data_IF_143144666379
#
_entry.id   IF_143144666379
#
_cell.length_a   1.000
_cell.length_b   1.000
_cell.length_c   1.000
_cell.angle_alpha   90.00
_cell.angle_beta   90.00
_cell.angle_gamma   90.00
#
_symmetry.space_group_name_H-M   'P 1'
#
loop_
_entity.id
_entity.type
_entity.pdbx_description
1 polymer ?
#
# COMPACT_ATOMS: atom_id res chain seq x y z
N UNK A 1 -53.58 -59.74 25.95
CA UNK A 1 -53.74 -57.74 26.26
C UNK A 1 -52.42 -57.72 26.01
N UNK A 2 -51.73 -58.10 27.54
CA UNK A 2 -50.28 -57.69 27.46
C UNK A 2 -49.11 -58.28 26.88
N UNK A 3 -49.47 -59.35 25.82
CA UNK A 3 -48.64 -59.32 24.99
C UNK A 3 -48.58 -58.36 23.43
N UNK A 4 -49.81 -57.95 23.64
CA UNK A 4 -49.97 -57.26 22.47
C UNK A 4 -49.22 -55.87 22.80
N UNK A 5 -48.78 -55.43 24.04
CA UNK A 5 -48.66 -53.74 24.97
C UNK A 5 -47.27 -54.31 25.17
N UNK A 6 -46.58 -55.14 25.40
CA UNK A 6 -45.23 -55.73 24.99
C UNK A 6 -44.29 -55.37 23.48
N UNK A 7 -45.58 -55.94 22.46
CA UNK A 7 -44.88 -55.94 21.09
C UNK A 7 -44.83 -54.50 21.09
N UNK A 8 -45.81 -53.66 20.65
CA UNK A 8 -45.69 -52.41 20.81
C UNK A 8 -44.46 -51.61 21.59
N UNK A 9 -44.27 -52.27 22.81
CA UNK A 9 -43.01 -51.33 23.23
C UNK A 9 -42.15 -51.27 22.56
N UNK A 10 -41.84 -53.27 22.16
CA UNK A 10 -40.77 -53.52 21.36
C UNK A 10 -40.48 -52.73 20.15
N UNK A 11 -41.51 -52.89 19.20
CA UNK A 11 -41.60 -52.14 18.01
C UNK A 11 -41.08 -50.87 18.48
N UNK A 12 -41.66 -49.64 19.30
CA UNK A 12 -41.52 -48.50 19.09
C UNK A 12 -40.15 -48.11 19.83
N UNK A 13 -39.38 -48.92 20.97
CA UNK A 13 -37.98 -48.59 21.23
C UNK A 13 -37.11 -48.98 19.85
N UNK A 14 -37.46 -50.51 19.27
CA UNK A 14 -36.68 -50.52 17.87
C UNK A 14 -36.90 -49.35 17.05
N UNK A 15 -38.11 -48.81 16.49
CA UNK A 15 -38.38 -47.31 15.83
C UNK A 15 -36.86 -46.19 16.53
N UNK A 16 -37.57 -46.34 17.47
CA UNK A 16 -36.15 -44.60 18.05
C UNK A 16 -35.44 -44.96 17.95
N UNK A 17 -34.79 -46.33 18.06
CA UNK A 17 -33.18 -46.54 18.27
C UNK A 17 -32.41 -46.22 16.84
N UNK A 18 -33.59 -47.15 15.60
CA UNK A 18 -33.39 -46.95 14.24
C UNK A 18 -33.37 -45.10 13.92
N UNK A 19 -34.13 -44.33 14.60
CA UNK A 19 -34.07 -43.00 14.26
C UNK A 19 -33.09 -42.41 14.75
N UNK A 20 -32.27 -42.50 16.05
CA UNK A 20 -31.65 -42.43 16.89
C UNK A 20 -30.13 -42.51 15.84
N UNK A 21 -30.49 -43.98 15.33
CA UNK A 21 -28.94 -44.01 14.45
C UNK A 21 -28.66 -43.43 13.25
N UNK A 22 -29.86 -42.97 12.74
CA UNK A 22 -30.00 -42.16 11.73
C UNK A 22 -29.44 -41.00 11.99
N UNK A 23 -30.12 -39.93 13.12
CA UNK A 23 -29.45 -39.02 13.04
C UNK A 23 -28.07 -39.00 13.68
N UNK A 24 -27.57 -39.91 14.49
CA UNK A 24 -26.15 -39.61 14.49
C UNK A 24 -25.57 -39.83 13.70
N UNK A 25 -25.77 -40.52 12.24
CA UNK A 25 -25.14 -40.79 11.06
C UNK A 25 -25.35 -39.61 10.03
N UNK A 26 -26.33 -39.08 10.59
CA UNK A 26 -26.68 -37.52 9.95
C UNK A 26 -25.54 -36.01 10.30
N UNK A 27 -25.33 -36.38 11.53
CA UNK A 27 -24.57 -35.45 12.56
C UNK A 27 -22.82 -35.89 11.75
N UNK A 28 -22.78 -37.55 12.22
CA UNK A 28 -21.50 -37.19 11.51
C UNK A 28 -20.74 -37.04 10.20
N UNK A 29 -22.29 -37.02 9.21
CA UNK A 29 -21.75 -36.76 7.97
C UNK A 29 -21.91 -35.10 8.06
N UNK A 30 -22.81 -34.62 8.37
CA UNK A 30 -22.67 -32.48 8.88
C UNK A 30 -20.96 -32.46 9.55
N UNK A 31 -21.04 -33.05 10.40
CA UNK A 31 -19.41 -32.54 11.26
C UNK A 31 -18.59 -32.71 10.14
N UNK A 32 -18.27 -34.23 9.19
CA UNK A 32 -17.08 -34.46 8.22
C UNK A 32 -17.38 -33.14 6.96
N UNK A 33 -18.74 -32.98 6.37
CA UNK A 33 -18.29 -31.87 6.07
C UNK A 33 -18.25 -30.17 6.39
N UNK A 34 -18.19 -30.04 8.22
CA UNK A 34 -18.13 -28.78 8.15
C UNK A 34 -16.51 -28.40 8.77
N UNK A 35 -15.71 -29.91 9.13
CA UNK A 35 -14.35 -30.22 9.41
C UNK A 35 -13.84 -30.01 7.72
N UNK A 36 -14.17 -30.73 6.35
CA UNK A 36 -13.44 -30.44 5.01
C UNK A 36 -13.72 -28.86 4.92
N UNK A 37 -14.92 -28.05 5.20
CA UNK A 37 -15.21 -26.59 4.46
C UNK A 37 -14.44 -25.58 5.45
N UNK A 38 -13.89 -26.09 7.01
CA UNK A 38 -12.63 -25.51 7.96
C UNK A 38 -12.03 -25.66 7.28
N UNK A 39 -11.52 -26.47 7.05
CA UNK A 39 -9.73 -26.88 6.55
C UNK A 39 -9.61 -26.26 5.21
N UNK A 40 -10.42 -26.15 3.81
CA UNK A 40 -10.47 -25.14 2.89
C UNK A 40 -10.60 -23.96 3.45
N UNK A 41 -11.05 -23.48 4.24
CA UNK A 41 -11.28 -21.50 4.47
C UNK A 41 -9.79 -21.66 5.54
N UNK A 42 -9.22 -22.71 6.18
CA UNK A 42 -8.00 -22.44 6.31
C UNK A 42 -6.82 -22.09 5.64
N UNK A 43 -6.95 -22.76 4.64
CA UNK A 43 -5.99 -22.76 3.52
C UNK A 43 -6.14 -21.48 2.64
N UNK A 44 -7.36 -21.16 2.41
CA UNK A 44 -7.78 -19.66 1.82
C UNK A 44 -7.38 -18.84 2.56
N UNK A 45 -7.51 -18.69 3.92
CA UNK A 45 -7.00 -17.49 4.36
C UNK A 45 -5.91 -17.72 4.57
N UNK A 46 -4.83 -18.62 5.08
CA UNK A 46 -3.16 -18.90 4.89
C UNK A 46 -2.86 -18.38 3.56
N UNK A 47 -3.50 -18.48 2.21
CA UNK A 47 -2.74 -17.85 1.18
C UNK A 47 -3.20 -16.69 1.01
N UNK A 48 -4.05 -15.75 1.44
CA UNK A 48 -4.45 -14.46 1.31
C UNK A 48 -3.52 -13.70 2.58
N UNK A 49 -3.37 -14.49 3.70
CA UNK A 49 -2.08 -13.47 4.28
C UNK A 49 -0.59 -13.57 3.79
N UNK A 50 -0.23 -14.80 3.25
CA UNK A 50 0.89 -14.48 2.33
C UNK A 50 0.87 -13.96 1.22
N UNK A 51 -0.24 -13.70 0.34
CA UNK A 51 -0.07 -12.43 -0.49
C UNK A 51 -0.40 -10.94 -0.02
N UNK A 52 -0.70 -10.56 0.70
CA UNK A 52 -1.01 -9.34 2.03
C UNK A 52 0.12 -9.73 2.12
N UNK A 53 1.53 -10.19 2.73
CA UNK A 53 2.95 -9.98 2.63
C UNK A 53 3.91 -10.03 1.46
N UNK A 54 3.40 -10.56 0.52
CA UNK A 54 4.26 -10.22 -0.54
C UNK A 54 4.12 -9.11 -1.07
N UNK A 55 2.33 -8.51 -1.02
CA UNK A 55 1.89 -7.22 -1.61
C UNK A 55 3.11 -6.34 -0.84
N UNK A 56 3.02 -6.02 0.55
CA UNK A 56 3.54 -5.16 1.09
C UNK A 56 5.36 -5.00 1.39
N UNK A 57 5.95 -6.02 1.10
CA UNK A 57 7.52 -6.22 0.67
C UNK A 57 7.48 -5.69 -0.71
N UNK A 58 6.39 -6.06 -1.70
CA UNK A 58 6.39 -5.06 -3.25
C UNK A 58 6.28 -3.45 -2.93
N UNK A 59 5.70 -3.07 -1.94
CA UNK A 59 5.37 -1.74 -2.10
C UNK A 59 6.54 -1.04 -1.52
N UNK A 60 6.76 -2.27 -0.60
CA UNK A 60 7.82 -1.27 0.06
C UNK A 60 9.22 -1.14 -0.61
N UNK A 61 9.61 -2.00 -1.44
CA UNK A 61 10.55 -2.16 -2.83
C UNK A 61 10.55 -1.15 -3.56
N UNK A 62 9.05 -0.88 -3.95
CA UNK A 62 8.68 0.21 -5.11
C UNK A 62 9.24 1.60 -4.33
N UNK A 63 8.40 1.67 -3.07
CA UNK A 63 8.58 2.61 -2.65
C UNK A 63 10.48 3.37 -2.32
N UNK A 64 11.59 2.09 -2.33
CA UNK A 64 12.59 2.37 -1.95
C UNK A 64 13.50 3.09 -3.57
N UNK A 65 12.95 1.92 -4.07
CA UNK A 65 13.41 2.51 -5.95
C UNK A 65 12.87 3.78 -6.42
N UNK A 66 11.55 4.30 -5.96
CA UNK A 66 10.87 5.52 -6.29
C UNK A 66 11.77 7.01 -5.66
N UNK A 67 12.46 6.54 -4.44
CA UNK A 67 13.20 7.56 -3.88
C UNK A 67 14.41 7.90 -4.71
N UNK A 68 15.21 6.61 -4.48
CA UNK A 68 16.17 6.64 -5.03
C UNK A 68 16.34 7.41 -6.80
N UNK A 69 15.12 7.05 -7.33
CA UNK A 69 15.07 7.71 -8.93
C UNK A 69 14.88 9.06 -8.73
N UNK A 70 13.74 9.39 -7.41
CA UNK A 70 14.01 11.06 -7.32
C UNK A 70 15.01 11.72 -6.76
N UNK A 71 15.90 10.78 -6.06
CA UNK A 71 17.26 11.45 -5.73
C UNK A 71 17.81 11.71 -6.65
N UNK A 72 17.99 10.72 -7.94
CA UNK A 72 19.08 10.26 -9.18
C UNK A 72 18.78 11.45 -9.94
N UNK A 73 17.36 12.03 -10.08
CA UNK A 73 16.73 12.84 -11.09
C UNK A 73 16.80 14.30 -10.30
N UNK A 74 17.00 14.28 -9.08
CA UNK A 74 17.15 15.45 -8.68
C UNK A 74 18.77 16.20 -8.12
N UNK A 75 20.00 15.41 -8.19
CA UNK A 75 21.01 15.00 -7.97
C UNK A 75 21.90 16.09 -8.45
N UNK A 76 21.12 16.52 -9.75
CA UNK A 76 22.06 17.86 -10.78
C UNK A 76 21.05 19.11 -9.79
N UNK A 77 19.80 19.10 -9.44
CA UNK A 77 19.35 20.26 -9.13
C UNK A 77 19.66 21.15 -8.34
N UNK A 78 20.14 22.52 -8.57
CA UNK A 78 20.56 23.04 -6.81
C UNK A 78 19.41 24.52 -6.84
N UNK A 79 19.03 24.36 -5.53
CA UNK A 79 18.23 25.14 -4.58
C UNK A 79 18.59 26.21 -4.40
N UNK A 80 18.57 27.79 -5.04
CA UNK A 80 19.09 28.92 -4.23
C UNK A 80 17.83 29.50 -3.69
N UNK A 81 18.06 29.53 -2.06
CA UNK A 81 17.47 30.21 -1.54
C UNK A 81 17.27 31.62 -0.92
N UNK A 82 16.28 32.53 -0.76
CA UNK A 82 16.56 33.76 -0.37
C UNK A 82 16.69 35.01 -1.61
N UNK A 83 16.37 34.46 -3.33
CA UNK A 83 16.88 35.20 -3.93
C UNK A 83 15.56 36.37 -4.24
N UNK A 84 15.87 37.48 -4.80
CA UNK A 84 15.33 38.56 -5.10
C UNK A 84 13.89 38.03 -6.09
N UNK A 85 12.66 38.33 -5.98
CA UNK A 85 11.66 38.32 -6.32
C UNK A 85 11.22 39.49 -7.31
N UNK A 86 11.76 40.23 -7.55
CA UNK A 86 12.05 41.52 -8.52
C UNK A 86 12.60 40.59 -10.16
N UNK A 87 13.30 39.91 -9.62
CA UNK A 87 13.89 39.41 -11.24
C UNK A 87 12.78 38.47 -11.94
N UNK A 88 12.40 39.40 -13.14
CA UNK A 88 11.90 38.30 -13.71
C UNK A 88 12.00 37.06 -14.24
N UNK A 89 10.87 36.05 -14.56
CA UNK A 89 11.49 34.70 -15.60
C UNK A 89 12.50 34.87 -16.03
N UNK A 90 12.97 35.26 -17.37
CA UNK A 90 14.14 35.57 -18.55
C UNK A 90 14.89 35.98 -17.91
N UNK A 91 15.30 36.77 -16.68
CA UNK A 91 16.54 37.43 -16.42
C UNK A 91 16.97 36.15 -15.04
N UNK A 92 16.31 35.21 -14.75
CA UNK A 92 17.08 34.44 -13.60
C UNK A 92 18.37 33.68 -14.43
N UNK A 93 18.38 33.18 -15.43
CA UNK A 93 19.77 32.38 -15.63
C UNK A 93 21.11 33.60 -16.07
N UNK A 94 20.64 34.83 -15.66
CA UNK A 94 21.69 35.81 -16.22
C UNK A 94 21.98 35.80 -14.28
N UNK A 95 21.02 36.30 -13.89
CA UNK A 95 21.14 36.49 -12.20
C UNK A 95 21.87 35.25 -11.18
N UNK A 96 21.11 33.60 -11.98
CA UNK A 96 22.02 32.62 -11.03
C UNK A 96 23.44 32.27 -11.64
N UNK A 97 23.47 32.64 -12.92
CA UNK A 97 25.55 32.34 -13.50
C UNK A 97 25.99 34.02 -12.76
N UNK A 98 25.50 35.16 -12.60
CA UNK A 98 26.64 36.17 -11.91
C UNK A 98 26.67 35.64 -10.27
N UNK A 99 26.25 35.04 -9.53
CA UNK A 99 26.04 34.83 -8.34
C UNK A 99 26.69 33.35 -8.14
N UNK A 100 26.60 31.99 -9.01
CA UNK A 100 27.56 31.44 -8.98
C UNK A 100 28.91 31.73 -9.05
N UNK A 101 29.48 33.17 -10.08
CA UNK A 101 30.29 33.23 -10.36
C UNK A 101 31.22 34.16 -9.47
N UNK A 102 30.18 35.42 -8.41
CA UNK A 102 30.80 35.57 -7.36
C UNK A 102 30.95 34.74 -6.33
N UNK A 103 30.36 33.50 -6.39
CA UNK A 103 31.01 32.61 -5.00
C UNK A 103 32.09 31.41 -5.59
N UNK A 104 32.43 31.83 -7.02
CA UNK A 104 33.58 30.66 -7.81
C UNK A 104 33.88 31.31 -8.51
N UNK A 105 35.00 32.60 -8.47
CA UNK A 105 35.36 33.37 -9.25
C UNK A 105 36.66 32.96 -10.51
N UNK A 106 37.12 31.35 -10.38
CA UNK A 106 37.97 30.71 -11.33
C UNK A 106 36.93 30.00 -12.12
N UNK A 107 35.94 30.17 -11.82
CA UNK A 107 35.33 28.81 -12.69
C UNK A 107 35.11 29.48 -14.17
N UNK A 108 35.29 28.22 -15.25
CA UNK A 108 35.94 28.64 -16.95
C UNK A 108 33.72 28.87 -17.17
N UNK A 109 33.80 29.83 -18.07
CA UNK A 109 31.90 29.81 -18.41
C UNK A 109 31.65 28.97 -19.60
N UNK A 110 32.67 28.05 -20.09
CA UNK A 110 32.04 27.06 -20.47
C UNK A 110 31.53 25.34 -19.71
N UNK A 111 32.08 25.63 -18.34
CA UNK A 111 31.58 24.54 -17.38
C UNK A 111 30.35 24.93 -17.17
N UNK A 112 29.82 26.19 -16.72
CA UNK A 112 28.45 25.97 -16.46
C UNK A 112 27.37 26.14 -17.26
N UNK A 113 26.64 24.77 -17.74
CA UNK A 113 25.78 24.66 -18.23
C UNK A 113 24.41 24.40 -17.73
N UNK A 114 23.21 24.92 -17.93
CA UNK A 114 22.32 25.03 -17.24
C UNK A 114 21.10 25.14 -18.14
N UNK A 115 20.47 23.60 -18.14
CA UNK A 115 19.43 23.01 -18.38
C UNK A 115 17.97 23.80 -18.68
N UNK A 116 17.88 24.24 -16.83
CA UNK A 116 16.84 24.65 -16.60
C UNK A 116 16.47 25.51 -15.81
N UNK A 117 15.85 26.66 -15.65
CA UNK A 117 15.83 27.75 -14.22
C UNK A 117 14.32 28.38 -14.11
N UNK A 118 14.03 27.84 -13.02
CA UNK A 118 12.26 28.30 -12.80
C UNK A 118 12.34 28.58 -11.19
N UNK A 119 11.77 29.32 -10.61
CA UNK A 119 10.75 29.72 -9.52
C UNK A 119 10.01 28.86 -8.79
N UNK A 120 10.37 27.98 -7.93
CA UNK A 120 9.15 27.06 -7.16
C UNK A 120 7.81 27.56 -7.38
N UNK A 121 6.47 27.10 -7.37
CA UNK A 121 5.07 27.41 -7.48
C UNK A 121 4.88 28.04 -6.18
N UNK A 122 4.31 29.32 -5.79
CA UNK A 122 3.24 29.54 -4.81
C UNK A 122 2.54 28.90 -3.93
N UNK A 123 2.44 28.58 -2.91
CA UNK A 123 0.88 28.24 -2.41
C UNK A 123 0.01 28.82 -3.19
N UNK A 124 -1.47 28.54 -3.23
CA UNK A 124 -2.08 30.01 -3.92
C UNK A 124 -2.92 30.75 -2.35
N UNK A 125 -2.60 30.28 -1.13
CA UNK A 125 -3.07 30.61 -0.14
C UNK A 125 -2.29 31.73 0.79
N UNK A 126 -1.10 31.97 0.33
CA UNK A 126 -0.40 32.87 0.29
C UNK A 126 -0.58 34.32 -0.24
N UNK A 127 -0.61 35.29 0.87
CA UNK A 127 -0.10 36.68 0.21
C UNK A 127 0.74 36.82 -1.07
N UNK A 128 0.43 37.63 -1.98
CA UNK A 128 1.99 37.69 -3.19
C UNK A 128 3.18 38.03 -2.91
N UNK A 129 3.15 38.78 -1.95
CA UNK A 129 4.31 39.39 -1.08
C UNK A 129 5.12 38.47 -0.17
N UNK A 130 4.74 37.51 0.11
CA UNK A 130 5.35 36.41 0.88
C UNK A 130 6.34 35.87 0.25
N UNK A 131 7.80 36.07 0.49
CA UNK A 131 8.97 35.17 -0.02
C UNK A 131 8.49 33.70 -0.59
N UNK A 132 8.64 32.83 -1.61
CA UNK A 132 8.67 31.54 -1.78
C UNK A 132 9.70 30.64 -0.79
N UNK A 133 8.56 30.55 0.35
CA UNK A 133 9.58 29.01 0.92
C UNK A 133 10.07 27.61 0.33
N UNK A 134 11.06 27.29 0.02
CA UNK A 134 11.20 26.12 -0.50
C UNK A 134 11.87 24.87 0.79
#
# INVERSE_FOLDING_TARGET
MFDNMATKLQDTLQRSFTDLRTDIQALGTRTSELEAYMEAHVEADNRLVNRVEDAWEKINGYKVKMADLEDRARRSNLRLRNGTENIGPQDLPAYATGLIRLLVPDMPQDVLLMDRIHRVAKPQYLPADTKRRS
#
